data_IF_323339051168
#
_entry.id   IF_323339051168
#
_cell.length_a   1.000
_cell.length_b   1.000
_cell.length_c   1.000
_cell.angle_alpha   90.00
_cell.angle_beta   90.00
_cell.angle_gamma   90.00
#
_symmetry.space_group_name_H-M   'P 1'
#
loop_
_entity.id
_entity.type
_entity.pdbx_description
1 polymer ?
#
# COMPACT_ATOMS: atom_id res chain seq x y z
N UNK A 1 -3.76 25.82 -2.58
CA UNK A 1 -3.83 24.52 -3.26
C UNK A 1 -3.03 22.94 -3.08
N UNK A 2 -3.99 22.39 -2.71
CA UNK A 2 -2.95 20.75 -2.01
C UNK A 2 -2.59 19.95 -2.97
N UNK A 3 -1.87 19.72 -3.49
CA UNK A 3 -1.07 18.63 -4.53
C UNK A 3 -1.40 16.87 -3.75
N UNK A 4 -2.30 16.16 -4.32
CA UNK A 4 -2.59 14.77 -3.39
C UNK A 4 -2.48 13.77 -4.77
N UNK A 5 -1.17 12.88 -3.97
CA UNK A 5 -1.08 11.61 -5.05
C UNK A 5 -1.91 10.52 -4.76
N UNK A 6 -2.42 10.25 -5.68
CA UNK A 6 -3.58 8.70 -5.52
C UNK A 6 -2.65 7.97 -6.37
N UNK A 7 -2.87 6.22 -5.58
CA UNK A 7 -2.04 5.37 -6.16
C UNK A 7 -3.37 5.18 -7.53
N UNK A 8 -2.58 4.58 -8.93
CA UNK A 8 -3.58 4.09 -10.01
C UNK A 8 -4.01 3.02 -9.57
N UNK A 9 -5.63 2.35 -10.31
CA UNK A 9 -6.01 1.19 -9.96
C UNK A 9 -6.72 1.38 -8.90
N UNK A 10 -7.85 0.59 -8.52
CA UNK A 10 -9.14 0.63 -7.53
C UNK A 10 -8.93 1.25 -6.46
N UNK A 11 -7.87 1.11 -5.49
CA UNK A 11 -7.47 1.66 -4.50
C UNK A 11 -7.90 3.35 -5.09
N UNK A 12 -6.72 3.48 -5.67
CA UNK A 12 -7.31 5.12 -6.18
C UNK A 12 -8.11 5.75 -6.19
N UNK A 13 -9.36 4.57 -7.18
CA UNK A 13 -10.55 5.03 -7.57
C UNK A 13 -11.19 5.14 -6.21
N UNK A 14 -10.96 4.14 -5.11
CA UNK A 14 -12.11 4.41 -4.30
C UNK A 14 -11.70 5.30 -3.52
N UNK A 15 -10.15 5.89 -2.99
CA UNK A 15 -9.65 6.87 -3.07
C UNK A 15 -10.36 8.12 -2.91
N UNK A 16 -10.76 8.45 -4.36
CA UNK A 16 -10.96 9.90 -5.01
C UNK A 16 -12.05 10.00 -4.61
N UNK A 17 -12.99 8.87 -4.85
CA UNK A 17 -14.43 8.68 -4.04
C UNK A 17 -14.81 9.27 -2.57
N UNK A 18 -14.02 9.20 -1.59
CA UNK A 18 -13.85 9.48 -0.65
C UNK A 18 -13.73 11.04 -0.45
N UNK A 19 -12.11 11.51 -1.33
CA UNK A 19 -11.99 12.71 -1.19
C UNK A 19 -13.21 13.77 -2.12
N UNK A 20 -13.81 13.50 -3.24
CA UNK A 20 -14.98 13.76 -3.51
C UNK A 20 -16.01 13.96 -2.81
N UNK A 21 -16.80 13.02 -2.18
CA UNK A 21 -17.57 13.02 -0.95
C UNK A 21 -17.61 13.86 0.13
N UNK A 22 -15.99 13.87 0.39
CA UNK A 22 -15.36 15.02 1.39
C UNK A 22 -15.56 16.34 1.14
N UNK A 23 -15.93 17.09 -0.29
CA UNK A 23 -15.81 17.48 -0.88
C UNK A 23 -14.95 18.50 -1.69
N UNK A 24 -13.86 17.70 -2.13
CA UNK A 24 -12.41 17.97 -2.88
C UNK A 24 -12.81 16.97 -4.14
N UNK A 25 -13.84 17.23 -4.75
CA UNK A 25 -13.71 17.04 -6.31
C UNK A 25 -13.59 17.67 -7.15
N UNK A 26 -12.72 16.71 -8.10
CA UNK A 26 -12.47 17.43 -9.22
C UNK A 26 -12.65 16.19 -10.40
N UNK A 27 -13.90 16.64 -11.07
CA UNK A 27 -14.66 15.76 -12.09
C UNK A 27 -13.67 15.02 -13.46
N UNK A 28 -12.91 16.39 -13.48
CA UNK A 28 -11.88 15.81 -14.87
C UNK A 28 -10.65 14.90 -14.36
N UNK A 29 -10.18 14.33 -13.40
CA UNK A 29 -9.63 13.37 -12.85
C UNK A 29 -10.26 12.04 -13.71
N UNK A 30 -11.95 11.85 -13.85
CA UNK A 30 -12.58 10.72 -14.35
C UNK A 30 -12.41 10.79 -15.72
N UNK A 31 -12.10 11.98 -16.19
CA UNK A 31 -11.91 12.01 -17.67
C UNK A 31 -10.89 10.93 -18.59
N UNK A 32 -11.11 10.19 -19.64
CA UNK A 32 -10.06 9.64 -19.94
C UNK A 32 -9.14 10.34 -21.23
N UNK A 33 -8.01 11.17 -21.11
CA UNK A 33 -7.30 11.65 -21.54
C UNK A 33 -6.03 11.52 -21.18
N UNK A 34 -5.58 12.09 -21.68
CA UNK A 34 -3.71 11.81 -21.42
C UNK A 34 -3.11 13.11 -20.64
N UNK A 35 -4.03 13.60 -19.87
CA UNK A 35 -3.27 14.90 -18.57
C UNK A 35 -2.70 14.15 -17.83
N UNK A 36 -1.58 14.56 -17.05
CA UNK A 36 -1.06 13.95 -15.91
C UNK A 36 -1.48 14.03 -14.27
N UNK A 37 -2.03 15.66 -14.57
CA UNK A 37 -2.68 16.37 -13.67
C UNK A 37 -3.83 17.14 -13.49
N UNK A 38 -4.92 17.01 -12.78
CA UNK A 38 -6.31 17.48 -12.67
C UNK A 38 -6.18 18.22 -11.58
N UNK A 39 -6.65 19.58 -11.72
CA UNK A 39 -7.13 20.23 -11.44
C UNK A 39 -8.58 20.94 -10.80
N UNK A 40 -9.09 21.23 -9.91
CA UNK A 40 -10.02 22.27 -9.49
C UNK A 40 -9.88 23.37 -8.07
N UNK A 41 -9.60 24.53 -8.68
CA UNK A 41 -9.01 26.07 -7.89
C UNK A 41 -9.93 26.10 -7.15
N UNK A 42 -11.58 26.10 -7.17
CA UNK A 42 -12.60 26.74 -6.25
C UNK A 42 -12.56 25.64 -5.00
N UNK A 43 -11.92 23.92 -5.10
CA UNK A 43 -11.70 23.29 -4.19
C UNK A 43 -10.41 23.23 -3.82
N UNK A 44 -9.36 24.33 -4.16
CA UNK A 44 -7.97 24.10 -3.75
C UNK A 44 -7.38 22.89 -3.42
N UNK A 45 -7.74 21.78 -4.84
CA UNK A 45 -7.45 20.46 -5.39
C UNK A 45 -6.24 20.44 -6.25
N UNK A 46 -5.56 19.59 -6.38
CA UNK A 46 -4.89 19.09 -7.49
C UNK A 46 -4.74 18.02 -7.52
N UNK A 47 -4.96 16.58 -8.28
CA UNK A 47 -4.70 15.37 -7.85
C UNK A 47 -3.43 14.59 -9.40
N UNK A 48 -2.93 14.19 -9.00
CA UNK A 48 -2.39 13.47 -9.98
C UNK A 48 -2.31 11.88 -9.43
N UNK A 49 -2.23 10.67 -10.40
CA UNK A 49 -1.78 9.32 -10.82
C UNK A 49 -0.69 9.18 -10.45
N UNK A 50 0.00 8.15 -9.80
CA UNK A 50 1.03 7.59 -9.50
C UNK A 50 1.43 6.13 -9.35
N UNK A 51 2.41 5.13 -9.57
CA UNK A 51 2.08 4.07 -9.11
C UNK A 51 2.07 4.00 -7.71
N UNK A 52 1.18 3.17 -6.82
CA UNK A 52 0.86 2.95 -5.29
C UNK A 52 2.44 2.76 -4.82
N UNK A 53 3.55 1.96 -5.25
CA UNK A 53 4.95 2.36 -4.91
C UNK A 53 5.41 4.00 -4.63
N UNK A 54 4.96 4.52 -5.39
CA UNK A 54 5.97 5.86 -5.65
C UNK A 54 4.68 6.90 -5.02
N UNK A 55 3.68 6.59 -4.70
CA UNK A 55 3.38 7.56 -3.93
C UNK A 55 3.82 8.22 -2.54
N UNK A 56 4.40 7.38 -1.57
CA UNK A 56 4.94 7.69 -0.70
C UNK A 56 6.28 8.50 -0.69
N UNK A 57 6.94 8.05 -1.60
CA UNK A 57 7.96 9.10 -2.24
C UNK A 57 8.14 10.58 -3.06
N UNK A 58 6.46 10.35 -3.37
CA UNK A 58 5.97 12.42 -4.03
C UNK A 58 5.54 12.75 -2.98
N UNK A 59 5.21 11.87 -1.53
CA UNK A 59 4.81 13.05 -0.37
C UNK A 59 6.07 13.33 0.06
N UNK A 60 7.03 11.95 0.27
CA UNK A 60 8.02 12.55 1.43
C UNK A 60 9.21 13.39 0.51
N UNK A 61 9.06 13.59 -0.63
CA UNK A 61 9.74 14.44 -1.26
C UNK A 61 9.16 16.05 -2.27
N UNK A 62 7.94 16.03 -1.09
CA UNK A 62 7.47 17.34 -1.38
C UNK A 62 7.46 17.68 -2.37
N UNK A 63 7.24 16.84 -3.17
CA UNK A 63 6.42 16.83 -4.75
C UNK A 63 4.31 16.58 -4.88
N UNK A 64 4.06 16.04 -3.57
CA UNK A 64 2.72 16.21 -3.40
C UNK A 64 2.83 16.66 -1.50
N UNK A 65 1.70 17.09 -1.13
CA UNK A 65 1.22 17.94 -0.16
C UNK A 65 0.73 16.39 0.94
N UNK A 66 -0.02 15.85 0.12
CA UNK A 66 -0.59 14.49 0.75
C UNK A 66 -0.81 13.29 -0.01
N UNK A 67 -1.18 12.42 0.14
CA UNK A 67 -1.09 11.31 -0.85
C UNK A 67 -1.68 10.25 0.37
N UNK A 68 -2.38 9.09 -0.82
CA UNK A 68 -2.95 7.65 -0.21
C UNK A 68 -2.43 6.64 -0.62
N UNK A 69 -1.35 5.95 0.43
CA UNK A 69 -0.46 4.74 0.45
C UNK A 69 -1.36 3.85 1.14
N UNK A 70 -1.02 2.16 0.54
CA UNK A 70 -1.39 1.15 1.36
C UNK A 70 -0.16 1.13 3.09
N UNK A 71 -0.75 0.64 3.77
CA UNK A 71 -0.14 0.48 4.80
C UNK A 71 1.16 -1.25 4.55
N UNK A 72 1.35 -1.73 3.50
CA UNK A 72 2.00 -2.43 3.37
C UNK A 72 3.36 -1.54 2.51
N UNK A 73 3.16 -0.47 1.51
CA UNK A 73 4.29 0.35 1.30
C UNK A 73 4.87 1.12 2.47
N UNK A 74 3.81 1.34 3.16
CA UNK A 74 4.60 2.33 4.57
C UNK A 74 5.16 1.51 5.19
N UNK A 75 4.68 0.43 5.38
CA UNK A 75 5.72 -0.67 6.12
C UNK A 75 7.08 -1.23 5.74
N UNK A 76 6.70 -1.48 4.23
CA UNK A 76 8.17 -1.80 3.32
C UNK A 76 8.99 -0.64 3.28
N UNK A 77 9.09 0.11 3.14
CA UNK A 77 9.90 1.24 2.78
C UNK A 77 10.17 2.24 3.93
N UNK A 78 9.40 2.46 4.93
CA UNK A 78 9.55 3.36 5.74
C UNK A 78 9.93 4.76 5.69
N UNK A 79 8.70 5.55 4.87
CA UNK A 79 9.03 6.80 4.36
C UNK A 79 9.28 7.76 5.76
N UNK A 80 9.87 9.16 5.37
CA UNK A 80 9.65 10.06 6.45
C UNK A 80 8.58 10.80 6.16
N UNK A 81 7.36 10.37 6.33
CA UNK A 81 6.09 11.04 6.44
C UNK A 81 4.97 11.06 7.55
N UNK A 82 4.16 11.72 7.53
CA UNK A 82 3.18 11.91 8.53
C UNK A 82 2.36 10.85 8.13
N UNK A 83 1.16 9.45 8.79
CA UNK A 83 0.75 9.04 9.03
C UNK A 83 -0.68 9.51 9.52
N UNK A 84 -1.57 9.76 8.62
CA UNK A 84 -2.56 11.06 9.56
C UNK A 84 -4.28 10.37 9.74
N UNK A 85 -4.51 9.43 8.75
CA UNK A 85 -5.67 8.98 8.84
C UNK A 85 -5.73 7.38 8.29
N UNK A 86 -6.63 6.59 8.91
CA UNK A 86 -6.73 4.97 8.03
C UNK A 86 -8.18 5.55 7.75
N UNK A 87 -8.08 5.00 6.32
CA UNK A 87 -9.07 5.29 5.56
C UNK A 87 -9.91 4.50 5.54
N UNK A 88 -9.47 3.15 5.95
CA UNK A 88 -10.43 1.78 5.73
C UNK A 88 -10.68 1.43 4.18
N UNK A 89 -9.96 1.67 3.36
CA UNK A 89 -10.52 1.22 2.36
C UNK A 89 -9.21 0.26 1.94
N UNK A 90 -9.19 -0.50 1.11
CA UNK A 90 -8.50 -1.50 0.41
C UNK A 90 -7.90 -2.82 1.61
N UNK A 91 -8.57 -3.15 2.34
CA UNK A 91 -8.58 -3.84 3.38
C UNK A 91 -8.19 -5.29 3.05
N UNK A 92 -7.04 -5.70 3.23
CA UNK A 92 -6.21 -7.03 2.86
C UNK A 92 -5.57 -7.32 4.22
N UNK A 93 -4.79 -8.59 3.85
CA UNK A 93 -3.43 -8.71 4.95
C UNK A 93 -2.02 -9.03 4.23
N UNK A 94 -0.71 -8.91 4.75
CA UNK A 94 0.39 -9.51 4.76
C UNK A 94 0.09 -11.33 5.33
N UNK A 95 0.70 -12.23 4.37
CA UNK A 95 0.40 -13.37 5.07
C UNK A 95 1.93 -14.14 4.55
N UNK A 96 2.14 -15.05 5.77
CA UNK A 96 2.99 -16.49 4.51
C UNK A 96 1.89 -17.09 3.91
N UNK A 97 2.37 -17.26 3.10
CA UNK A 97 1.41 -18.58 2.44
C UNK A 97 2.51 -19.81 1.42
N UNK A 98 1.99 -20.52 1.69
CA UNK A 98 2.78 -21.88 0.93
C UNK A 98 1.63 -22.85 0.64
N UNK A 99 2.25 -23.95 0.56
CA UNK A 99 1.24 -25.19 0.49
C UNK A 99 0.69 -25.85 1.57
N UNK A 100 -0.88 -26.26 1.30
CA UNK A 100 -1.50 -26.25 2.65
C UNK A 100 -0.65 -27.57 3.96
N UNK A 101 0.13 -28.34 3.61
CA UNK A 101 1.04 -29.12 4.01
C UNK A 101 2.18 -28.61 4.36
N UNK A 102 2.66 -27.65 4.02
CA UNK A 102 3.97 -26.73 4.71
C UNK A 102 4.32 -27.31 5.48
N UNK A 103 5.84 -28.06 5.54
CA UNK A 103 6.16 -28.02 7.23
C UNK A 103 8.01 -27.49 7.21
N UNK A 104 7.58 -26.28 7.99
CA UNK A 104 9.21 -25.66 8.21
C UNK A 104 10.14 -26.85 9.05
N UNK A 105 10.98 -27.47 8.16
CA UNK A 105 11.94 -28.45 8.79
C UNK A 105 12.94 -27.52 9.43
N UNK A 106 13.52 -27.89 10.98
CA UNK A 106 14.56 -27.32 11.65
C UNK A 106 15.45 -27.33 11.32
N UNK A 107 16.79 -26.38 11.30
CA UNK A 107 18.53 -26.58 10.59
C UNK A 107 18.10 -26.61 9.23
N UNK A 108 17.47 -26.15 8.88
CA UNK A 108 17.44 -25.64 7.25
C UNK A 108 16.99 -24.35 6.63
N UNK A 109 18.00 -23.41 6.35
CA UNK A 109 17.15 -22.19 6.04
C UNK A 109 16.07 -22.65 4.84
N UNK A 110 14.95 -21.39 5.11
CA UNK A 110 13.60 -21.52 4.56
C UNK A 110 13.71 -20.72 3.17
N UNK A 111 13.70 -20.82 2.23
CA UNK A 111 13.34 -19.81 1.11
C UNK A 111 12.30 -19.28 0.92
N UNK A 112 12.24 -18.05 1.11
CA UNK A 112 10.78 -16.79 0.47
C UNK A 112 10.97 -16.13 -0.53
N UNK A 113 9.89 -16.50 -1.43
CA UNK A 113 9.71 -15.20 -2.33
C UNK A 113 8.61 -14.21 -2.23
N UNK A 114 9.35 -13.23 -2.13
CA UNK A 114 8.58 -12.10 -2.04
C UNK A 114 8.43 -10.44 -2.80
N UNK A 115 7.55 -9.65 -2.77
CA UNK A 115 7.77 -8.26 -3.55
C UNK A 115 8.23 -7.46 -1.84
N UNK A 116 8.07 -7.70 -0.67
CA UNK A 116 8.26 -7.28 0.43
C UNK A 116 9.02 -7.99 0.94
N UNK A 117 10.91 -7.38 0.91
CA UNK A 117 11.90 -8.21 1.47
C UNK A 117 12.47 -7.26 2.74
N UNK A 118 11.47 -5.79 3.21
CA UNK A 118 11.99 -5.72 4.17
C UNK A 118 10.78 -6.20 5.32
N UNK A 119 9.44 -6.17 5.22
CA UNK A 119 8.93 -6.45 6.04
C UNK A 119 8.75 -8.24 6.70
N UNK A 120 9.40 -9.03 5.22
CA UNK A 120 9.61 -10.47 5.29
C UNK A 120 10.55 -10.42 6.24
N UNK A 121 11.58 -9.86 6.35
CA UNK A 121 13.30 -9.34 7.08
C UNK A 121 12.85 -9.60 8.45
N UNK A 122 11.95 -8.79 8.67
CA UNK A 122 11.52 -8.30 10.01
C UNK A 122 10.75 -9.17 10.42
N UNK A 123 9.77 -9.81 9.94
CA UNK A 123 8.66 -10.67 10.09
C UNK A 123 9.65 -11.91 10.87
N UNK A 124 10.88 -12.36 10.16
CA UNK A 124 11.47 -13.53 10.56
C UNK A 124 12.64 -13.50 11.56
N UNK A 125 12.96 -12.09 11.33
CA UNK A 125 13.75 -11.72 12.58
C UNK A 125 13.59 -11.89 14.15
N UNK A 126 12.44 -11.39 14.18
CA UNK A 126 11.80 -11.65 15.33
C UNK A 126 11.52 -12.25 15.91
N UNK A 127 11.55 -13.90 15.05
CA UNK A 127 11.04 -15.25 15.38
C UNK A 127 12.66 -16.10 15.19
N UNK A 128 13.88 -14.97 15.31
CA UNK A 128 15.13 -15.87 15.21
C UNK A 128 14.74 -17.01 14.16
N UNK A 129 14.71 -17.11 13.21
CA UNK A 129 14.37 -17.92 11.85
C UNK A 129 15.22 -17.53 10.85
N UNK A 130 16.21 -18.18 10.29
CA UNK A 130 17.46 -18.32 9.22
C UNK A 130 16.03 -18.09 8.05
N UNK A 131 16.30 -17.30 7.01
CA UNK A 131 15.86 -17.15 5.82
C UNK A 131 16.75 -16.84 4.49
N UNK A 132 16.32 -17.20 3.38
CA UNK A 132 17.10 -16.68 1.99
C UNK A 132 15.75 -16.09 1.32
N UNK A 133 15.58 -14.66 1.20
CA UNK A 133 14.64 -13.91 0.59
C UNK A 133 14.93 -13.97 -0.79
N UNK A 134 14.11 -14.25 -1.68
CA UNK A 134 14.23 -14.19 -3.32
C UNK A 134 13.09 -13.01 -3.55
N UNK A 135 13.90 -12.02 -4.13
CA UNK A 135 12.85 -10.94 -4.49
C UNK A 135 12.23 -10.76 -5.87
N UNK A 136 11.14 -10.87 -5.84
CA UNK A 136 10.46 -10.85 -6.94
C UNK A 136 9.08 -9.61 -7.16
N UNK A 137 8.39 -9.25 -8.51
CA UNK A 137 8.14 -8.10 -8.68
C UNK A 137 6.27 -8.23 -9.05
N UNK A 138 6.63 -9.52 -9.37
CA UNK A 138 4.65 -9.97 -9.67
C UNK A 138 4.57 -11.70 -9.38
N UNK A 139 3.80 -11.78 -9.81
CA UNK A 139 3.30 -13.57 -9.87
C UNK A 139 4.24 -14.16 -9.31
N UNK A 140 4.21 -13.78 -7.60
CA UNK A 140 4.92 -14.42 -6.39
C UNK A 140 4.25 -16.17 -5.78
N UNK A 141 3.21 -15.86 -6.08
CA UNK A 141 2.31 -17.23 -5.96
C UNK A 141 3.04 -18.85 -7.13
N UNK A 142 3.95 -18.38 -8.07
CA UNK A 142 4.20 -19.22 -8.93
C UNK A 142 5.47 -19.49 -8.52
N UNK A 143 6.44 -18.97 -7.41
CA UNK A 143 7.75 -19.72 -7.06
C UNK A 143 7.63 -20.53 -6.17
N UNK A 144 6.95 -21.35 -5.38
CA UNK A 144 6.82 -22.06 -4.63
C UNK A 144 6.18 -23.44 -5.45
N UNK A 145 5.30 -23.15 -6.69
CA UNK A 145 4.71 -24.17 -7.36
C UNK A 145 5.95 -24.60 -8.14
N UNK A 146 6.87 -23.60 -8.35
CA UNK A 146 8.18 -23.86 -9.33
C UNK A 146 9.26 -24.70 -8.79
N UNK A 147 8.82 -24.64 -6.97
CA UNK A 147 9.94 -25.25 -6.47
C UNK A 147 10.95 -24.14 -6.01
N UNK A 148 11.00 -22.53 -6.96
CA UNK A 148 12.01 -21.54 -6.54
C UNK A 148 11.92 -21.23 -5.02
N UNK A 149 10.54 -21.36 -4.51
CA UNK A 149 10.60 -21.29 -2.60
C UNK A 149 9.60 -22.18 -1.89
N UNK A 150 10.22 -22.14 -0.74
CA UNK A 150 9.23 -22.92 0.44
C UNK A 150 8.23 -22.73 0.45
N UNK A 151 8.07 -20.79 0.93
CA UNK A 151 6.76 -20.39 1.13
C UNK A 151 7.07 -18.81 0.40
N UNK A 152 6.10 -17.92 0.18
CA UNK A 152 5.95 -16.51 -0.21
C UNK A 152 5.48 -15.31 1.11
N UNK A 153 5.69 -14.40 0.98
CA UNK A 153 5.35 -13.13 1.65
C UNK A 153 4.64 -12.69 0.93
N UNK A 154 3.26 -12.46 0.88
CA UNK A 154 2.51 -11.47 -0.14
C UNK A 154 0.99 -11.03 0.62
N UNK A 155 0.36 -10.02 -0.19
CA UNK A 155 -0.92 -9.36 0.14
C UNK A 155 -1.86 -10.84 -0.19
N UNK A 156 -2.75 -10.85 0.85
CA UNK A 156 -3.85 -11.91 0.51
C UNK A 156 -5.46 -10.75 1.03
N UNK A 157 -6.15 -10.52 -0.14
CA UNK A 157 -7.60 -9.96 -0.18
C UNK A 157 -8.13 -10.86 0.22
N UNK A 158 -8.73 -11.80 -0.63
CA UNK A 158 -9.48 -13.09 -0.41
C UNK A 158 -9.20 -14.37 -0.51
N UNK A 159 -7.84 -14.64 -0.70
CA UNK A 159 -7.30 -16.21 -0.62
C UNK A 159 -7.42 -16.92 -2.25
N UNK A 160 -8.33 -16.49 -2.84
CA UNK A 160 -8.56 -17.13 -4.13
C UNK A 160 -7.92 -18.01 -5.20
N UNK A 161 -6.68 -16.44 -5.47
CA UNK A 161 -5.71 -16.81 -5.87
C UNK A 161 -4.41 -17.99 -5.52
N UNK A 162 -4.46 -18.03 -4.12
CA UNK A 162 -3.95 -18.98 -3.30
C UNK A 162 -4.46 -20.38 -3.45
N UNK A 163 -6.05 -20.43 -3.52
CA UNK A 163 -6.69 -21.52 -3.32
C UNK A 163 -6.29 -22.46 -4.91
N UNK A 164 -6.78 -21.14 -5.78
CA UNK A 164 -6.74 -21.92 -7.04
C UNK A 164 -5.26 -22.43 -7.89
N UNK A 165 -4.56 -22.02 -6.45
CA UNK A 165 -3.06 -22.85 -6.94
C UNK A 165 -2.53 -23.63 -6.13
N UNK A 166 -2.99 -24.42 -5.25
CA UNK A 166 -3.29 -25.13 -4.14
C UNK A 166 -1.97 -24.56 -2.57
N UNK A 167 -2.21 -23.56 -2.61
CA UNK A 167 -1.36 -22.68 -1.80
C UNK A 167 -2.31 -22.35 -0.90
N UNK A 168 -2.19 -22.22 0.31
CA UNK A 168 -2.98 -21.73 1.39
C UNK A 168 -2.44 -20.53 2.61
N UNK A 169 -2.94 -19.63 3.04
CA UNK A 169 -2.40 -18.03 4.02
C UNK A 169 -1.95 -19.15 5.38
N UNK A 170 -0.82 -19.33 5.54
CA UNK A 170 -0.53 -19.99 6.83
C UNK A 170 0.21 -19.54 8.28
N UNK A 171 0.11 -17.99 7.96
CA UNK A 171 0.44 -17.12 8.49
C UNK A 171 0.32 -15.70 8.60
N UNK A 172 -1.36 -15.12 9.20
CA UNK A 172 -1.21 -13.12 8.83
C UNK A 172 0.07 -13.02 9.76
N UNK A 173 0.53 -11.70 9.23
CA UNK A 173 1.70 -10.86 9.42
C UNK A 173 1.31 -9.53 10.15
N UNK A 174 0.30 -8.56 8.91
CA UNK A 174 -0.13 -7.79 9.46
C UNK A 174 -1.36 -7.25 9.12
N UNK A 175 -2.58 -6.94 9.24
CA UNK A 175 -3.62 -6.15 8.78
C UNK A 175 -3.15 -5.16 7.67
N UNK A 176 -3.69 -4.99 6.78
CA UNK A 176 -3.66 -3.82 5.72
C UNK A 176 -4.74 -2.94 5.42
N UNK A 177 -4.82 -1.80 5.50
CA UNK A 177 -5.71 -0.71 4.94
C UNK A 177 -4.87 0.54 4.26
N UNK A 178 -5.92 1.66 3.18
CA UNK A 178 -4.87 2.68 3.03
C UNK A 178 -4.77 3.56 4.02
N UNK A 179 -4.08 4.68 3.57
CA UNK A 179 -3.63 5.81 4.58
C UNK A 179 -3.62 6.89 4.01
N UNK A 180 -4.19 7.63 4.57
CA UNK A 180 -3.48 9.30 4.34
C UNK A 180 -2.58 9.93 4.90
N UNK A 181 -1.59 10.17 4.19
CA UNK A 181 -0.11 10.24 4.30
C UNK A 181 0.38 12.00 4.07
N UNK A 182 1.10 12.63 5.12
CA UNK A 182 1.16 13.77 4.61
C UNK A 182 2.73 14.26 5.14
N UNK A 183 3.45 15.09 3.77
CA UNK A 183 5.35 15.45 4.23
C UNK A 183 5.02 16.07 5.47
N UNK A 184 6.40 15.74 6.05
CA UNK A 184 6.60 16.95 7.85
C UNK A 184 6.38 18.21 6.69
N UNK A 185 7.09 18.46 6.13
CA UNK A 185 6.91 20.36 5.04
C UNK A 185 5.30 20.70 5.14
N UNK A 186 4.90 19.75 4.41
CA UNK A 186 3.47 20.59 3.63
C UNK A 186 2.64 20.56 4.67
N UNK A 187 2.96 19.52 6.09
CA UNK A 187 2.09 19.69 6.87
C UNK A 187 2.14 20.75 7.63
N UNK A 188 3.45 21.03 8.17
CA UNK A 188 3.98 22.52 9.12
C UNK A 188 3.13 23.79 8.22
N UNK A 189 3.67 23.70 6.85
CA UNK A 189 3.19 24.99 6.41
C UNK A 189 2.10 24.89 5.82
N UNK A 190 0.69 23.80 5.33
CA UNK A 190 -0.39 24.06 5.28
C UNK A 190 -1.39 23.20 6.42
N UNK A 191 -0.90 23.31 7.34
CA UNK A 191 -1.29 22.57 8.63
C UNK A 191 -2.96 22.59 8.55
N UNK A 192 -3.35 24.38 8.10
CA UNK A 192 -4.75 24.33 8.43
C UNK A 192 -5.91 23.42 7.15
N UNK A 193 -5.58 23.65 6.10
CA UNK A 193 -5.98 22.92 4.95
C UNK A 193 -5.86 21.70 5.13
N UNK A 194 -4.56 20.74 5.24
CA UNK A 194 -4.68 19.06 5.83
C UNK A 194 -5.37 18.98 7.00
N UNK A 195 -5.45 19.59 7.71
CA UNK A 195 -6.04 19.30 8.92
C UNK A 195 -7.76 19.53 8.83
N UNK A 196 -8.08 20.51 7.97
CA UNK A 196 -9.47 20.78 7.40
C UNK A 196 -9.90 18.62 6.67
N UNK A 197 -8.56 18.80 5.50
CA UNK A 197 -9.37 17.90 4.54
C UNK A 197 -8.94 16.39 5.24
N UNK A 198 -8.24 16.11 6.52
CA UNK A 198 -8.30 15.19 7.24
C UNK A 198 -9.59 14.68 8.14
N UNK A 199 -9.96 16.24 8.85
CA UNK A 199 -11.92 15.94 9.43
C UNK A 199 -12.47 15.97 8.43
N UNK A 200 -12.44 16.57 7.67
CA UNK A 200 -13.74 16.06 6.22
C UNK A 200 -13.64 14.70 5.92
N UNK A 201 -12.56 14.16 5.70
CA UNK A 201 -12.43 12.70 4.99
C UNK A 201 -13.11 12.07 6.64
N UNK A 202 -12.24 12.11 7.54
CA UNK A 202 -13.01 11.26 8.84
C UNK A 202 -14.37 11.19 9.08
N UNK A 203 -15.16 12.41 8.58
CA UNK A 203 -16.52 12.56 8.79
C UNK A 203 -17.09 11.07 7.50
N UNK A 204 -16.66 10.94 6.94
CA UNK A 204 -16.90 10.31 5.81
C UNK A 204 -16.89 8.43 5.82
N UNK A 205 -16.19 8.22 6.77
CA UNK A 205 -15.61 6.83 7.02
C UNK A 205 -16.57 6.37 7.76
#
# INVERSE_FOLDING_TARGET
MINVALPKGRLGERAYEAFASAGYDCPAILEKNRRLTFENREKGVRYFWVKPSDVSIYVERVAADVGVAGRDILLEYEPDVYELLDLGIGRCRMCVAGPENFYDAPGRTLRVATKFPHITAEHYTAKSRDIDIIKLNGSIELAPILGLSDVIVDIVETGKTLLENHLAPLETIVDISAWLISSRVSYQFKHQEIAAMQAALARKL
#
